data_IF_817786774735
#
_entry.id   IF_817786774735
#
_cell.length_a   1.000
_cell.length_b   1.000
_cell.length_c   1.000
_cell.angle_alpha   90.00
_cell.angle_beta   90.00
_cell.angle_gamma   90.00
#
_symmetry.space_group_name_H-M   'P 1'
#
loop_
_entity.id
_entity.type
_entity.pdbx_description
1 polymer ?
#
# COMPACT_ATOMS: atom_id res chain seq x y z
N UNK A 1 17.19 -7.04 -7.25
CA UNK A 1 16.45 -6.18 -6.40
C UNK A 1 15.91 -5.14 -7.86
N UNK A 2 15.01 -4.19 -7.77
CA UNK A 2 14.59 -3.51 -8.59
C UNK A 2 13.96 -2.68 -7.99
N UNK A 3 14.65 -1.25 -8.07
CA UNK A 3 14.21 0.13 -7.71
C UNK A 3 13.60 0.73 -8.95
N UNK A 4 12.58 1.76 -8.50
CA UNK A 4 11.89 2.48 -9.74
C UNK A 4 12.53 4.08 -9.92
N UNK A 5 11.90 4.97 -10.53
CA UNK A 5 12.40 6.33 -10.30
C UNK A 5 11.66 6.83 -9.18
N UNK A 6 12.52 8.50 -8.56
CA UNK A 6 12.16 9.11 -7.59
C UNK A 6 11.65 8.21 -6.04
N UNK A 7 12.59 7.29 -5.85
CA UNK A 7 12.62 7.09 -4.64
C UNK A 7 13.46 6.83 -3.55
N UNK A 8 12.35 7.86 -2.48
CA UNK A 8 13.55 8.24 -1.59
C UNK A 8 13.46 7.33 -0.35
N UNK A 9 14.64 7.00 -0.03
CA UNK A 9 15.55 6.18 1.23
C UNK A 9 15.78 7.14 2.37
N UNK A 10 15.60 7.50 3.50
CA UNK A 10 15.74 7.60 4.59
C UNK A 10 16.93 7.32 5.26
N UNK A 11 17.58 8.08 6.09
CA UNK A 11 18.94 7.16 6.68
C UNK A 11 18.63 5.95 7.53
N UNK A 12 19.33 4.81 7.15
CA UNK A 12 19.39 4.06 7.79
C UNK A 12 18.25 2.96 7.53
N UNK A 13 17.70 3.38 5.93
CA UNK A 13 16.17 1.98 5.59
C UNK A 13 17.44 0.83 4.86
N UNK A 14 17.05 -0.32 5.32
CA UNK A 14 17.57 -1.80 4.95
C UNK A 14 16.78 -2.26 3.98
N UNK A 15 17.42 -2.35 2.80
CA UNK A 15 16.44 -3.95 2.16
C UNK A 15 16.88 -5.12 1.80
N UNK A 16 16.10 -6.13 2.04
CA UNK A 16 16.78 -7.57 1.74
C UNK A 16 16.47 -7.48 0.02
N UNK A 17 17.29 -8.44 0.37
CA UNK A 17 17.58 -9.24 -1.64
C UNK A 17 16.05 -9.93 -2.00
N UNK A 18 16.16 -9.26 -3.15
CA UNK A 18 14.97 -9.06 -4.36
C UNK A 18 13.84 -8.89 -4.27
N UNK A 19 14.03 -7.77 -3.62
CA UNK A 19 12.80 -6.43 -3.35
C UNK A 19 12.47 -5.95 -3.99
N UNK A 20 11.44 -5.37 -4.51
CA UNK A 20 10.97 -4.30 -5.47
C UNK A 20 10.37 -3.38 -5.15
N UNK A 21 11.10 -1.88 -5.59
CA UNK A 21 10.25 -1.04 -5.12
C UNK A 21 9.81 0.00 -6.18
N UNK A 22 8.27 -0.12 -5.97
CA UNK A 22 8.13 1.06 -7.15
C UNK A 22 8.00 2.66 -7.11
N UNK A 23 8.20 3.18 -8.33
CA UNK A 23 8.02 4.52 -8.22
C UNK A 23 7.41 5.55 -7.72
N UNK A 24 8.12 6.76 -6.97
CA UNK A 24 7.55 7.19 -6.06
C UNK A 24 6.85 6.95 -4.47
N UNK A 25 8.24 5.76 -4.64
CA UNK A 25 7.86 5.40 -3.02
C UNK A 25 9.05 5.58 -1.99
N UNK A 26 8.69 5.92 -1.06
CA UNK A 26 9.56 6.95 0.47
C UNK A 26 9.45 5.88 1.40
N UNK A 27 10.41 5.65 1.88
CA UNK A 27 10.93 4.49 2.72
C UNK A 27 11.50 5.59 4.10
N UNK A 28 11.30 5.44 5.40
CA UNK A 28 11.38 6.34 6.57
C UNK A 28 12.41 5.29 7.07
N UNK A 29 13.09 6.09 7.98
CA UNK A 29 14.23 5.99 8.89
C UNK A 29 14.43 4.56 9.28
N UNK A 30 15.38 4.01 9.15
CA UNK A 30 15.09 2.70 9.79
C UNK A 30 14.51 1.77 9.83
N UNK A 31 13.64 1.77 8.34
CA UNK A 31 12.65 0.48 8.38
C UNK A 31 13.01 -0.52 7.61
N UNK A 32 12.92 -1.58 8.28
CA UNK A 32 13.93 -2.54 7.26
C UNK A 32 12.46 -3.21 6.31
N UNK A 33 12.99 -3.54 5.22
CA UNK A 33 12.21 -4.33 4.28
C UNK A 33 13.25 -5.36 4.01
N UNK A 34 12.07 -6.77 4.60
CA UNK A 34 12.17 -8.26 4.33
C UNK A 34 12.70 -8.67 2.65
N UNK A 35 13.51 -9.64 2.03
CA UNK A 35 13.55 -10.07 1.47
C UNK A 35 12.21 -10.26 0.72
N UNK A 36 12.59 -10.17 -0.46
CA UNK A 36 11.24 -10.92 -1.61
C UNK A 36 10.13 -9.71 -1.19
N UNK A 37 10.06 -8.68 -0.77
CA UNK A 37 9.06 -8.23 -0.49
C UNK A 37 8.56 -7.18 -1.88
N UNK A 38 7.30 -7.14 -2.38
CA UNK A 38 7.33 -6.08 -3.57
C UNK A 38 6.35 -4.90 -2.90
N UNK A 39 6.93 -3.61 -3.34
CA UNK A 39 6.36 -2.33 -3.08
C UNK A 39 5.79 -1.69 -3.97
N UNK A 40 4.81 -1.27 -3.83
CA UNK A 40 3.48 -0.84 -5.32
C UNK A 40 4.30 0.78 -5.38
N UNK A 41 4.09 1.69 -6.34
CA UNK A 41 4.01 2.82 -6.77
C UNK A 41 3.85 3.58 -5.37
N UNK A 42 4.04 4.96 -5.30
CA UNK A 42 3.72 6.22 -4.76
C UNK A 42 3.20 5.23 -2.93
N UNK A 43 4.10 4.65 -2.79
CA UNK A 43 4.12 4.25 -1.17
C UNK A 43 4.62 5.12 0.02
N UNK A 44 4.09 4.94 0.82
CA UNK A 44 5.13 5.47 2.37
C UNK A 44 4.85 4.64 2.99
N UNK A 45 6.47 4.06 3.47
CA UNK A 45 6.49 3.09 4.38
C UNK A 45 7.29 4.26 6.28
N UNK A 46 6.58 4.23 7.13
CA UNK A 46 7.20 5.11 8.74
C UNK A 46 7.90 4.77 8.92
N UNK A 47 8.70 5.34 9.38
CA UNK A 47 10.07 5.11 10.00
C UNK A 47 10.04 3.94 10.82
N UNK A 48 11.21 3.20 10.83
CA UNK A 48 11.62 2.19 12.59
C UNK A 48 10.34 0.96 12.29
N UNK A 49 9.60 1.00 10.72
CA UNK A 49 9.02 0.03 10.57
C UNK A 49 9.54 -1.36 9.94
N UNK A 50 9.14 -2.42 10.40
CA UNK A 50 9.32 -4.03 9.56
C UNK A 50 8.32 -4.44 8.67
N UNK A 51 8.89 -4.47 7.68
CA UNK A 51 7.70 -4.59 6.24
C UNK A 51 8.31 -6.21 5.94
N UNK A 52 7.39 -7.60 6.13
CA UNK A 52 7.51 -8.33 5.93
C UNK A 52 6.29 -9.22 4.88
N UNK A 53 5.24 -8.18 4.43
CA UNK A 53 4.15 -8.35 3.49
C UNK A 53 4.47 -7.77 2.50
N UNK A 54 3.98 -7.49 0.80
CA UNK A 54 3.58 -7.09 0.19
C UNK A 54 3.04 -5.77 0.08
N UNK A 55 3.46 -4.63 -0.07
CA UNK A 55 2.44 -2.89 -0.07
C UNK A 55 1.90 -2.47 -1.40
N UNK A 56 0.67 -2.91 -1.36
CA UNK A 56 -0.37 -1.81 -2.56
C UNK A 56 0.17 -0.83 -3.37
N UNK A 57 -0.28 -0.34 -4.13
CA UNK A 57 0.60 1.07 -4.60
C UNK A 57 -0.67 1.60 -4.08
N UNK A 58 0.46 3.05 -3.80
CA UNK A 58 -0.45 4.16 -2.89
C UNK A 58 -0.96 4.04 -1.74
N UNK A 59 -0.43 3.11 -0.95
CA UNK A 59 -0.67 2.61 0.37
C UNK A 59 0.30 3.13 1.31
N UNK A 60 0.06 3.86 3.14
CA UNK A 60 0.88 3.62 3.54
C UNK A 60 1.26 2.65 4.37
N UNK A 61 2.18 2.00 4.79
CA UNK A 61 2.22 0.97 6.18
C UNK A 61 3.37 1.53 7.02
N UNK A 62 2.90 1.09 8.73
CA UNK A 62 3.58 1.47 9.62
C UNK A 62 3.73 0.37 10.93
N UNK A 63 4.67 0.75 11.39
CA UNK A 63 4.77 -0.68 12.54
C UNK A 63 5.72 -1.70 12.42
N UNK A 64 6.29 -1.72 14.07
CA UNK A 64 7.38 -2.58 14.04
C UNK A 64 6.96 -4.15 12.97
N UNK A 65 5.60 -4.20 13.02
CA UNK A 65 5.66 -5.28 12.51
C UNK A 65 4.35 -4.94 11.84
N UNK A 66 4.91 -4.16 10.43
CA UNK A 66 4.08 -3.17 9.64
C UNK A 66 2.58 -3.65 9.16
N UNK A 67 1.67 -2.66 9.36
CA UNK A 67 0.46 -3.47 9.14
C UNK A 67 -0.13 -2.15 7.74
N UNK A 68 -0.95 -2.36 7.24
CA UNK A 68 -1.44 -0.90 6.33
C UNK A 68 -2.27 -0.33 7.21
N UNK A 69 -2.10 0.96 6.89
CA UNK A 69 -2.79 1.96 8.15
C UNK A 69 -3.56 2.70 7.05
N UNK A 70 -3.64 2.85 5.53
CA UNK A 70 -4.57 3.47 4.39
C UNK A 70 -3.98 3.92 3.09
N UNK A 71 -4.49 5.00 3.33
CA UNK A 71 -3.59 5.58 1.83
C UNK A 71 -2.45 6.83 1.80
N UNK A 72 -1.37 6.16 1.45
CA UNK A 72 -0.41 8.17 1.58
C UNK A 72 -1.31 9.21 0.56
N UNK A 73 -2.10 9.91 1.54
CA UNK A 73 -2.90 10.54 1.13
C UNK A 73 -2.07 11.92 0.65
N UNK A 74 -0.71 11.81 1.20
CA UNK A 74 0.11 13.37 1.43
C UNK A 74 0.75 13.12 -0.22
N UNK A 75 1.19 12.08 -0.60
CA UNK A 75 1.96 11.80 -1.55
C UNK A 75 1.40 11.58 -2.87
N UNK A 76 -0.38 10.88 -2.84
CA UNK A 76 -1.28 11.31 -3.81
C UNK A 76 -1.74 12.98 -4.00
N UNK A 77 -1.49 13.27 -3.28
CA UNK A 77 -1.75 15.17 -3.33
C UNK A 77 -0.75 15.59 -4.36
N UNK A 78 0.50 15.42 -3.58
CA UNK A 78 1.43 15.66 -4.42
C UNK A 78 2.17 15.25 -5.84
N UNK A 79 1.16 14.27 -6.28
CA UNK A 79 1.41 13.90 -7.54
C UNK A 79 -0.22 14.72 -8.10
N UNK A 80 -0.85 15.45 -7.92
CA UNK A 80 -1.83 16.04 -8.28
C UNK A 80 -2.90 15.37 -8.22
N UNK A 81 -3.27 14.37 -7.28
CA UNK A 81 -4.49 13.21 -7.67
C UNK A 81 -5.68 14.19 -7.10
N UNK A 82 -6.40 14.29 -8.02
CA UNK A 82 -7.52 15.18 -7.99
C UNK A 82 -8.62 14.66 -6.09
N UNK A 83 -9.37 15.52 -5.80
CA UNK A 83 -10.03 15.10 -4.74
C UNK A 83 -11.46 13.94 -5.61
N UNK A 84 -11.61 14.03 -6.57
CA UNK A 84 -12.58 12.83 -7.12
C UNK A 84 -11.91 11.87 -7.67
N UNK A 85 -10.27 11.65 -7.83
CA UNK A 85 -9.83 10.60 -8.23
C UNK A 85 -9.31 9.84 -6.51
N UNK A 86 -9.39 10.37 -5.82
CA UNK A 86 -8.72 10.13 -4.43
C UNK A 86 -9.99 9.35 -3.44
N UNK A 87 -11.60 10.13 -3.55
CA UNK A 87 -12.56 9.47 -3.36
C UNK A 87 -12.79 8.30 -3.71
N UNK A 88 -12.87 8.08 -5.45
CA UNK A 88 -12.57 6.81 -5.98
C UNK A 88 -11.32 5.91 -5.04
N UNK A 89 -10.23 6.00 -5.13
CA UNK A 89 -9.45 4.81 -4.56
C UNK A 89 -9.47 4.80 -3.32
N UNK A 90 -10.10 5.68 -2.13
CA UNK A 90 -10.66 5.13 -1.06
C UNK A 90 -11.79 4.30 -1.19
N UNK A 91 -12.62 4.57 -1.61
CA UNK A 91 -13.73 3.64 -2.27
C UNK A 91 -13.29 2.45 -2.14
N UNK A 92 -12.66 2.20 -3.58
CA UNK A 92 -11.91 1.20 -3.70
C UNK A 92 -11.28 0.08 -2.92
N UNK A 93 -10.54 0.95 -1.91
CA UNK A 93 -9.41 0.55 -0.85
C UNK A 93 -10.49 -0.06 0.33
N UNK A 94 -11.39 0.58 0.61
CA UNK A 94 -12.56 0.14 1.47
C UNK A 94 -13.14 -1.10 0.69
N UNK A 95 -13.57 -1.01 0.26
CA UNK A 95 -13.92 -2.09 -0.75
C UNK A 95 -13.14 -3.73 -0.85
N UNK A 96 -12.01 -3.24 -1.00
CA UNK A 96 -10.97 -4.86 -1.13
C UNK A 96 -10.55 -5.19 0.29
N UNK A 97 -9.92 -4.23 1.35
CA UNK A 97 -9.82 -4.79 2.41
C UNK A 97 -10.96 -5.11 3.39
N UNK A 98 -12.04 -4.68 3.60
CA UNK A 98 -12.75 -3.87 4.62
C UNK A 98 -14.65 -4.56 3.95
N UNK A 99 -14.21 -5.09 2.61
CA UNK A 99 -15.76 -5.23 2.03
C UNK A 99 -16.02 -6.97 2.42
N UNK A 100 -17.39 -7.75 1.98
CA UNK A 100 -17.73 -8.71 2.60
C UNK A 100 -17.09 -9.95 1.50
N UNK A 101 -17.13 -10.75 1.93
CA UNK A 101 -16.94 -11.81 1.05
C UNK A 101 -15.34 -12.77 1.05
N UNK A 102 -15.23 -13.24 0.37
CA UNK A 102 -13.69 -13.93 -0.13
C UNK A 102 -12.80 -13.14 -1.32
N UNK A 103 -11.82 -12.67 -0.15
CA UNK A 103 -11.31 -11.56 -0.82
C UNK A 103 -10.36 -11.71 -2.26
N UNK A 104 -10.42 -12.77 -2.84
CA UNK A 104 -10.17 -12.85 -4.43
C UNK A 104 -11.88 -12.65 -5.35
N UNK A 105 -12.98 -12.60 -4.59
CA UNK A 105 -14.40 -11.85 -5.23
C UNK A 105 -14.47 -10.82 -4.76
N UNK A 106 -13.67 -9.97 -3.91
CA UNK A 106 -13.61 -8.19 -3.78
C UNK A 106 -12.78 -7.54 -4.74
N UNK A 107 -11.45 -8.65 -4.96
CA UNK A 107 -10.30 -8.49 -6.12
C UNK A 107 -11.70 -8.12 -7.84
N UNK A 108 -12.09 -9.04 -7.74
CA UNK A 108 -13.11 -9.02 -9.32
C UNK A 108 -14.06 -7.99 -8.92
N UNK A 109 -14.47 -7.75 -8.00
CA UNK A 109 -15.68 -6.78 -7.77
C UNK A 109 -15.34 -5.47 -7.86
N UNK A 110 -13.80 -4.95 -7.48
CA UNK A 110 -13.23 -3.34 -7.57
C UNK A 110 -12.88 -3.14 -8.73
N UNK A 111 -12.13 -4.46 -9.15
CA UNK A 111 -11.44 -4.72 -10.99
C UNK A 111 -12.27 -3.94 -12.14
N UNK A 112 -13.90 -4.77 -11.87
CA UNK A 112 -15.17 -4.58 -12.43
C UNK A 112 -15.99 -3.15 -12.07
N UNK A 113 -16.02 -2.69 -10.86
CA UNK A 113 -16.73 -1.45 -10.80
C UNK A 113 -15.61 0.13 -11.03
N UNK A 114 -14.36 -0.09 -10.87
CA UNK A 114 -13.46 0.85 -11.43
C UNK A 114 -12.70 0.68 -12.23
N UNK A 115 -13.53 -0.02 -13.32
CA UNK A 115 -12.66 -0.40 -15.16
C UNK A 115 -12.12 0.89 -15.39
N UNK A 116 -12.41 1.68 -15.60
CA UNK A 116 -12.07 3.26 -15.97
C UNK A 116 -10.71 3.70 -15.08
N UNK A 117 -11.18 3.62 -14.18
CA UNK A 117 -9.90 3.91 -13.23
C UNK A 117 -8.62 3.56 -13.14
N UNK A 118 -7.59 4.39 -13.42
CA UNK A 118 -5.89 4.22 -13.62
C UNK A 118 -5.49 3.60 -12.46
N UNK A 119 -5.96 4.40 -11.25
CA UNK A 119 -4.89 4.37 -9.83
C UNK A 119 -5.72 2.98 -9.63
N UNK A 120 -6.92 2.76 -9.45
CA UNK A 120 -7.22 1.74 -9.09
C UNK A 120 -7.24 -0.02 -9.93
N UNK A 121 -7.19 0.57 -11.29
CA UNK A 121 -6.48 -0.90 -12.16
C UNK A 121 -5.06 -1.40 -11.51
N UNK A 122 -4.20 0.31 -11.28
CA UNK A 122 -3.26 -0.54 -10.80
C UNK A 122 -3.06 -1.42 -9.47
N UNK A 123 -3.42 -0.96 -8.41
CA UNK A 123 -3.82 -1.41 -7.49
C UNK A 123 -4.11 -2.78 -7.77
N UNK A 124 -5.27 -3.37 -8.22
CA UNK A 124 -5.60 -4.73 -8.77
C UNK A 124 -4.95 -5.32 -9.40
N UNK A 125 -3.66 -4.86 -10.23
CA UNK A 125 -3.09 -5.56 -11.25
C UNK A 125 -1.31 -5.77 -10.20
N UNK A 126 -1.52 -5.26 -9.13
CA UNK A 126 -0.12 -5.48 -8.27
C UNK A 126 -0.58 -6.82 -7.34
N UNK A 127 -2.43 -6.76 -7.03
CA UNK A 127 -2.47 -7.35 -5.94
C UNK A 127 -2.63 -8.50 -7.11
N UNK A 128 -3.29 -9.08 -8.13
CA UNK A 128 -2.69 -10.23 -9.29
C UNK A 128 -1.95 -10.73 -9.50
N UNK A 129 -0.80 -9.58 -9.37
CA UNK A 129 1.09 -10.06 -10.08
C UNK A 129 0.80 -10.99 -8.68
N UNK A 130 0.81 -10.78 -7.41
CA UNK A 130 1.32 -11.72 -6.44
C UNK A 130 2.68 -11.02 -5.95
N UNK A 131 3.45 -12.83 -5.60
CA UNK A 131 4.50 -12.22 -4.91
C UNK A 131 4.80 -13.92 -4.20
N UNK A 132 5.91 -13.90 -3.51
CA UNK A 132 6.22 -14.57 -2.41
C UNK A 132 5.80 -14.58 -1.65
N UNK A 133 6.07 -13.18 -0.72
CA UNK A 133 5.21 -12.49 0.31
C UNK A 133 4.50 -12.06 0.34
N UNK A 134 3.17 -12.73 1.36
CA UNK A 134 1.70 -12.51 1.19
C UNK A 134 1.60 -11.21 1.54
N UNK A 135 0.15 -10.41 0.68
CA UNK A 135 -0.22 -9.13 0.50
C UNK A 135 -0.34 -8.68 2.19
N UNK A 136 -0.03 -7.48 2.33
CA UNK A 136 0.13 -6.70 3.64
C UNK A 136 -1.27 -6.54 3.56
N UNK A 137 -1.58 -6.14 4.80
CA UNK A 137 -3.46 -6.00 5.21
C UNK A 137 -3.55 -5.23 6.22
N UNK A 138 -5.10 -4.29 6.34
CA UNK A 138 -4.75 -3.65 7.61
C UNK A 138 -5.06 -4.33 8.82
N UNK A 139 -4.99 -3.81 10.05
CA UNK A 139 -4.98 -5.03 11.75
C UNK A 139 -6.56 -4.58 11.59
N UNK A 140 -7.11 -5.58 11.12
CA UNK A 140 -8.94 -5.61 11.51
C UNK A 140 -9.09 -5.95 12.74
N UNK A 141 -8.37 -6.87 13.65
CA UNK A 141 -8.91 -7.04 14.86
C UNK A 141 -8.57 -5.48 15.96
N UNK A 142 -8.71 -4.76 15.21
CA UNK A 142 -8.63 -3.06 15.71
C UNK A 142 -9.30 -2.26 15.37
N UNK A 143 -10.36 -2.81 14.78
CA UNK A 143 -11.27 -1.80 13.72
C UNK A 143 -11.90 -0.68 14.55
N UNK A 144 -12.32 -0.57 15.94
CA UNK A 144 -12.92 0.52 16.74
C UNK A 144 -11.69 1.04 16.65
N UNK A 145 -10.47 0.69 17.38
CA UNK A 145 -9.05 1.64 17.47
C UNK A 145 -8.55 2.35 16.50
N UNK A 146 -8.78 1.70 15.20
CA UNK A 146 -8.53 1.96 14.03
C UNK A 146 -9.02 3.38 13.59
N UNK A 147 -10.32 3.42 13.88
CA UNK A 147 -11.25 4.68 13.83
C UNK A 147 -11.16 6.00 14.38
N UNK A 148 -10.51 5.70 15.96
CA UNK A 148 -9.88 6.44 16.69
C UNK A 148 -8.68 7.31 15.57
N UNK A 149 -7.77 6.34 15.18
CA UNK A 149 -6.43 6.83 14.67
C UNK A 149 -7.07 7.66 13.06
N UNK A 150 -7.85 6.89 12.48
CA UNK A 150 -7.84 7.78 11.29
C UNK A 150 -8.85 8.99 11.68
N UNK A 151 -9.54 9.07 12.79
CA UNK A 151 -9.78 11.04 13.53
C UNK A 151 -8.55 11.37 13.33
N UNK A 152 -7.68 10.64 13.65
CA UNK A 152 -6.26 12.07 13.83
C UNK A 152 -5.39 11.92 12.74
#
# INVERSE_FOLDING_TARGET
MHVGDDVTFANNAVLGGHVGVGSGTFIGGNAAIHQFVQIGEGVMVGGVSGVTGNIVPFGFAKGQIAALAGLNVVGLRRRGVTRPALHRLRKAYQSLFFGDGVFADRVDRVAGEFADDPLVQNVVAFVRAGGRRPLMRPNVKRGVEDKEGDAS
#
